data_IF_104664469348
#
_entry.id   IF_104664469348
#
_cell.length_a   1.000
_cell.length_b   1.000
_cell.length_c   1.000
_cell.angle_alpha   90.00
_cell.angle_beta   90.00
_cell.angle_gamma   90.00
#
_symmetry.space_group_name_H-M   'P 1'
#
loop_
_entity.id
_entity.type
_entity.pdbx_description
1 polymer ?
#
# COMPACT_ATOMS: atom_id res chain seq x y z
N UNK A 1 18.16 -15.24 29.00
CA UNK A 1 18.53 -14.32 27.97
C UNK A 1 17.92 -14.15 26.77
N UNK A 2 16.68 -13.06 26.82
CA UNK A 2 16.20 -13.69 25.28
C UNK A 2 16.60 -12.74 24.41
N UNK A 3 16.84 -13.86 23.37
CA UNK A 3 17.30 -13.46 21.51
C UNK A 3 16.18 -12.72 21.16
N UNK A 4 17.60 -11.51 20.67
CA UNK A 4 16.97 -10.27 19.70
C UNK A 4 16.37 -10.71 18.72
N UNK A 5 15.30 -10.90 18.15
CA UNK A 5 14.66 -11.11 16.87
C UNK A 5 15.19 -9.86 15.69
N UNK A 6 15.88 -10.61 14.83
CA UNK A 6 16.07 -9.57 13.60
C UNK A 6 14.72 -9.44 12.98
N UNK A 7 14.49 -8.35 12.65
CA UNK A 7 13.03 -7.84 11.83
C UNK A 7 13.95 -8.16 10.44
N UNK A 8 13.50 -8.91 9.18
CA UNK A 8 13.69 -8.41 7.97
C UNK A 8 12.62 -8.36 7.39
N UNK A 9 12.82 -7.11 6.44
CA UNK A 9 11.75 -6.33 5.65
C UNK A 9 11.84 -6.82 3.92
N UNK A 10 10.74 -6.91 3.49
CA UNK A 10 10.55 -7.58 2.11
C UNK A 10 9.72 -6.01 1.44
N UNK A 11 10.13 -6.20 -0.06
CA UNK A 11 9.79 -5.39 -0.86
C UNK A 11 8.34 -5.73 -1.20
N UNK A 12 7.23 -5.03 -1.01
CA UNK A 12 5.92 -5.25 -1.18
C UNK A 12 5.80 -5.84 -2.62
N UNK A 13 5.92 -5.11 -3.22
CA UNK A 13 6.37 -5.47 -4.91
C UNK A 13 7.07 -7.17 -5.22
N UNK A 14 7.83 -7.28 -5.06
CA UNK A 14 8.59 -8.70 -5.75
C UNK A 14 8.94 -9.35 -4.39
N UNK A 15 9.03 -8.78 -3.36
CA UNK A 15 9.70 -9.93 -1.79
C UNK A 15 10.64 -10.15 -2.03
N UNK A 16 11.82 -9.63 -2.56
CA UNK A 16 13.93 -8.86 -2.06
C UNK A 16 13.68 -8.46 -1.20
N UNK A 17 14.62 -8.86 -0.25
CA UNK A 17 14.79 -8.44 1.26
C UNK A 17 15.50 -6.57 1.04
N UNK A 18 14.83 -6.60 1.57
CA UNK A 18 15.37 -4.58 2.03
C UNK A 18 15.81 -4.12 3.12
N UNK A 19 16.50 -3.35 3.42
CA UNK A 19 16.47 -2.51 5.02
C UNK A 19 16.34 -1.45 5.03
N UNK A 20 15.51 -0.79 6.10
CA UNK A 20 15.58 0.71 6.20
C UNK A 20 16.37 1.88 6.14
N UNK A 21 17.55 1.48 5.80
CA UNK A 21 18.70 2.75 5.45
C UNK A 21 18.25 2.63 4.03
N UNK A 22 17.80 1.86 2.79
CA UNK A 22 17.83 1.53 1.79
C UNK A 22 16.54 3.15 1.20
N UNK A 23 17.47 3.61 0.88
CA UNK A 23 16.68 5.18 -0.35
C UNK A 23 15.17 4.64 -0.56
N UNK A 24 15.28 3.88 -1.42
CA UNK A 24 13.79 3.22 -1.53
C UNK A 24 13.14 2.15 -0.78
N UNK A 25 13.23 2.20 0.44
CA UNK A 25 12.30 1.69 2.00
C UNK A 25 11.01 2.33 1.51
N UNK A 26 10.17 1.30 1.74
CA UNK A 26 9.98 -0.21 1.62
C UNK A 26 9.99 -1.05 0.59
N UNK A 27 10.85 -0.36 -0.89
CA UNK A 27 11.14 -1.15 -2.17
C UNK A 27 12.21 -1.82 -1.78
N UNK A 28 12.81 -2.55 -2.79
CA UNK A 28 13.99 -3.09 -3.16
C UNK A 28 14.42 -2.02 -3.98
N UNK A 29 14.03 -1.41 -4.73
CA UNK A 29 14.71 -0.37 -5.70
C UNK A 29 14.04 0.41 -6.28
N UNK A 30 13.93 1.83 -7.00
CA UNK A 30 12.93 2.42 -7.68
C UNK A 30 12.37 2.15 -8.52
N UNK A 31 12.54 1.06 -9.22
CA UNK A 31 11.70 0.37 -10.13
C UNK A 31 10.38 -0.26 -9.65
N UNK A 32 10.41 -0.88 -8.28
CA UNK A 32 9.32 -1.66 -7.45
C UNK A 32 8.72 -0.18 -6.75
N UNK A 33 9.61 0.74 -6.89
CA UNK A 33 8.31 2.24 -6.10
C UNK A 33 7.77 2.77 -7.61
N UNK A 34 8.12 2.90 -8.62
CA UNK A 34 6.97 3.28 -9.43
C UNK A 34 6.11 2.39 -9.82
N UNK A 35 6.23 0.94 -9.90
CA UNK A 35 5.64 0.05 -10.34
C UNK A 35 4.42 0.03 -9.01
N UNK A 36 4.61 0.17 -8.18
CA UNK A 36 3.64 0.06 -6.67
C UNK A 36 2.95 1.79 -7.45
N UNK A 37 3.48 2.97 -7.45
CA UNK A 37 3.00 3.48 -7.91
C UNK A 37 2.20 3.38 -9.06
N UNK A 38 2.27 2.61 -9.75
CA UNK A 38 0.96 2.62 -11.41
C UNK A 38 0.37 1.84 -10.71
N UNK A 39 0.53 0.77 -9.83
CA UNK A 39 -0.77 0.22 -9.71
C UNK A 39 -2.05 0.77 -8.47
N UNK A 40 -1.44 1.89 -8.05
CA UNK A 40 -2.41 3.13 -7.19
C UNK A 40 -2.89 3.60 -8.21
N UNK A 41 -2.39 4.05 -9.59
CA UNK A 41 -3.07 4.89 -10.65
C UNK A 41 -4.12 4.05 -11.21
N UNK A 42 -3.62 2.61 -11.24
CA UNK A 42 -4.41 1.89 -12.02
C UNK A 42 -5.60 1.57 -11.30
N UNK A 43 -5.77 1.82 -10.13
CA UNK A 43 -6.86 1.33 -9.11
C UNK A 43 -6.82 -0.41 -8.80
N UNK A 44 -5.54 -1.07 -9.31
CA UNK A 44 -5.57 -2.34 -8.96
C UNK A 44 -5.24 -2.36 -7.01
N UNK A 45 -5.02 -1.49 -6.37
CA UNK A 45 -5.62 -1.59 -4.78
C UNK A 45 -6.85 -1.09 -4.43
N UNK A 46 -7.52 -2.12 -4.43
CA UNK A 46 -8.68 -2.13 -3.73
C UNK A 46 -8.97 -2.34 -2.22
N UNK A 47 -9.59 -2.14 -1.58
CA UNK A 47 -10.39 -2.97 -0.33
C UNK A 47 -11.89 -3.46 -0.85
N UNK A 48 -11.94 -4.58 -0.56
CA UNK A 48 -13.85 -5.24 -0.72
C UNK A 48 -14.14 -4.25 0.66
N UNK A 49 -15.45 -3.76 0.13
CA UNK A 49 -16.69 -3.33 0.82
C UNK A 49 -17.82 -4.12 0.89
N UNK A 50 -18.88 -3.26 1.86
CA UNK A 50 -20.28 -3.99 1.56
C UNK A 50 -20.66 -3.49 0.13
N UNK A 51 -22.00 -3.82 -0.57
CA UNK A 51 -22.56 -3.32 -1.38
C UNK A 51 -23.24 -1.75 -0.89
N UNK A 52 -22.76 -0.56 -1.17
CA UNK A 52 -23.07 0.72 -1.65
C UNK A 52 -25.21 0.42 -1.89
N UNK A 53 -25.80 0.92 -1.16
CA UNK A 53 -26.91 0.74 -1.41
C UNK A 53 -26.96 2.26 -2.21
N UNK A 54 -28.06 2.29 -3.39
CA UNK A 54 -28.35 3.14 -4.20
C UNK A 54 -29.06 4.60 -2.99
N UNK A 55 -29.27 4.43 -2.06
CA UNK A 55 -29.97 5.49 -1.54
C UNK A 55 -28.87 6.08 -0.50
N UNK A 56 -27.64 5.74 -0.16
CA UNK A 56 -26.44 6.30 0.50
C UNK A 56 -25.19 6.33 -0.20
N UNK A 57 -25.79 6.83 -1.38
CA UNK A 57 -25.06 7.67 -3.06
C UNK A 57 -25.35 8.83 -3.26
N UNK A 58 -26.88 9.53 -2.57
CA UNK A 58 -27.16 11.02 -2.76
C UNK A 58 -26.25 11.85 -2.36
N UNK A 59 -25.59 12.52 -3.35
CA UNK A 59 -25.04 13.87 -2.92
C UNK A 59 -25.99 14.40 -1.60
N UNK A 60 -24.68 14.43 -0.17
CA UNK A 60 -25.42 15.29 1.24
C UNK A 60 -25.62 16.78 0.22
N UNK A 61 -26.54 17.12 1.17
CA UNK A 61 -26.90 18.78 0.81
C UNK A 61 -26.39 19.98 1.16
N UNK A 62 -24.73 19.53 1.12
CA UNK A 62 -24.07 20.76 1.46
C UNK A 62 -24.43 22.17 0.76
N UNK A 63 -25.20 22.25 1.92
CA UNK A 63 -25.74 23.80 2.40
C UNK A 63 -25.41 24.56 3.55
N UNK A 64 -24.07 25.06 3.46
CA UNK A 64 -23.69 26.48 4.34
C UNK A 64 -24.53 27.11 5.07
#
# INVERSE_FOLDING_TARGET
>A
MSEAKTIRFRCPVCRKETTRDSEDFPFCSSRCRIIDLGRWASDEYSIPGEPVSPHELEPGDDSY
#
